data_IF_645975624692
#
_entry.id   IF_645975624692
#
_cell.length_a   1.000
_cell.length_b   1.000
_cell.length_c   1.000
_cell.angle_alpha   90.00
_cell.angle_beta   90.00
_cell.angle_gamma   90.00
#
_symmetry.space_group_name_H-M   'P 1'
#
loop_
_entity.id
_entity.type
_entity.pdbx_description
1 polymer ?
#
# COMPACT_ATOMS: atom_id res chain seq x y z
N UNK A 1 24.89 -33.06 -3.13
CA UNK A 1 24.07 -33.67 -3.25
C UNK A 1 23.38 -33.81 -5.50
N UNK A 2 23.21 -34.43 -5.90
CA UNK A 2 23.53 -34.67 -7.51
C UNK A 2 22.05 -33.73 -7.32
N UNK A 3 22.48 -32.32 -8.22
CA UNK A 3 21.54 -31.41 -8.79
C UNK A 3 20.68 -31.82 -9.76
N UNK A 4 19.34 -32.20 -9.38
CA UNK A 4 18.47 -32.37 -10.58
C UNK A 4 18.06 -30.87 -10.93
N UNK A 5 18.48 -30.30 -12.56
CA UNK A 5 18.58 -28.97 -12.78
C UNK A 5 17.14 -28.83 -12.99
N UNK A 6 16.35 -29.96 -13.76
CA UNK A 6 15.20 -29.37 -14.47
C UNK A 6 14.19 -29.50 -12.94
N UNK A 7 14.30 -30.35 -12.20
CA UNK A 7 13.31 -30.35 -10.74
C UNK A 7 12.96 -28.88 -10.22
N UNK A 8 14.53 -27.99 -10.22
CA UNK A 8 14.77 -27.02 -9.58
C UNK A 8 14.26 -25.61 -10.48
N UNK A 9 14.11 -25.82 -11.85
CA UNK A 9 13.88 -25.53 -12.73
C UNK A 9 12.42 -25.11 -12.81
N UNK A 10 11.80 -26.15 -12.97
CA UNK A 10 10.51 -26.27 -12.39
C UNK A 10 9.85 -25.75 -11.38
N UNK A 11 10.46 -25.63 -10.32
CA UNK A 11 9.87 -24.98 -8.82
C UNK A 11 10.12 -23.92 -8.91
N UNK A 12 11.35 -23.31 -9.82
CA UNK A 12 11.42 -21.94 -10.06
C UNK A 12 10.45 -20.88 -10.69
N UNK A 13 9.80 -22.03 -11.79
CA UNK A 13 9.10 -21.47 -12.48
C UNK A 13 7.70 -20.92 -11.84
N UNK A 14 7.22 -22.11 -11.35
CA UNK A 14 6.36 -21.89 -9.88
C UNK A 14 6.08 -20.86 -9.32
N UNK A 15 7.53 -21.13 -8.02
CA UNK A 15 7.85 -19.81 -7.64
C UNK A 15 7.47 -18.28 -7.95
N UNK A 16 8.20 -18.26 -9.22
CA UNK A 16 8.65 -16.73 -9.65
C UNK A 16 6.96 -16.45 -10.68
N UNK A 17 6.12 -16.96 -11.43
CA UNK A 17 5.14 -17.04 -11.95
C UNK A 17 4.19 -16.54 -10.73
N UNK A 18 4.18 -16.55 -9.56
CA UNK A 18 3.40 -15.78 -8.64
C UNK A 18 1.86 -16.38 -8.41
N UNK A 19 1.96 -17.40 -9.76
CA UNK A 19 0.00 -17.92 -9.63
C UNK A 19 -0.58 -18.59 -8.16
N UNK A 20 0.62 -19.17 -7.37
CA UNK A 20 -0.37 -19.51 -6.42
C UNK A 20 0.69 -19.27 -4.97
N UNK A 21 -0.09 -19.95 -3.82
CA UNK A 21 0.77 -19.20 -2.56
C UNK A 21 2.14 -20.07 -2.56
N UNK A 22 3.25 -19.36 -1.61
CA UNK A 22 4.28 -20.46 -1.55
C UNK A 22 4.08 -21.90 -0.66
N UNK A 23 3.13 -22.10 -0.28
CA UNK A 23 2.74 -23.24 0.47
C UNK A 23 1.94 -24.13 -0.53
N UNK A 24 1.09 -23.53 -1.50
CA UNK A 24 0.52 -24.41 -2.46
C UNK A 24 1.58 -25.04 -3.68
N UNK A 25 3.19 -23.81 -3.85
CA UNK A 25 4.07 -24.53 -4.47
C UNK A 25 4.87 -25.34 -3.88
N UNK A 26 5.35 -25.62 -2.59
CA UNK A 26 5.43 -26.46 -1.93
C UNK A 26 5.21 -27.68 -1.62
N UNK A 27 3.74 -27.71 -1.68
CA UNK A 27 2.73 -28.85 -1.95
C UNK A 27 3.08 -29.50 -3.04
N UNK A 28 2.63 -29.15 -4.00
CA UNK A 28 2.37 -29.66 -5.09
C UNK A 28 3.99 -30.41 -6.06
N UNK A 29 5.14 -29.49 -5.36
CA UNK A 29 6.11 -30.02 -5.39
C UNK A 29 7.02 -31.34 -4.25
N UNK A 30 6.14 -31.18 -3.70
CA UNK A 30 6.21 -32.27 -2.24
C UNK A 30 8.15 -31.54 -1.31
N UNK A 31 8.11 -30.30 -1.13
CA UNK A 31 8.67 -29.66 -0.73
C UNK A 31 8.06 -29.08 0.76
N UNK A 32 8.82 -28.09 1.83
CA UNK A 32 8.74 -27.36 1.93
C UNK A 32 9.08 -26.40 1.99
N UNK A 33 7.48 -25.22 2.62
CA UNK A 33 8.14 -24.08 2.73
C UNK A 33 9.38 -23.08 3.02
N UNK A 34 10.39 -24.19 4.02
CA UNK A 34 11.69 -23.60 4.17
C UNK A 34 12.62 -24.16 3.41
N UNK A 35 12.09 -25.26 2.62
CA UNK A 35 13.29 -25.61 1.76
C UNK A 35 13.16 -24.80 0.38
N UNK A 36 11.95 -24.01 0.28
CA UNK A 36 11.83 -23.55 -0.92
C UNK A 36 12.48 -22.46 -0.90
N UNK A 37 11.93 -21.55 0.57
CA UNK A 37 13.31 -20.28 1.00
C UNK A 37 14.82 -19.99 0.91
N UNK A 38 15.14 -21.39 1.22
CA UNK A 38 16.81 -21.87 0.93
C UNK A 38 16.88 -21.73 -0.31
N UNK A 39 16.56 -22.45 -0.94
CA UNK A 39 16.92 -22.57 -2.62
C UNK A 39 16.60 -21.77 -3.10
N UNK A 40 15.70 -20.42 -2.94
CA UNK A 40 15.51 -19.10 -3.14
C UNK A 40 16.77 -18.09 -3.32
N UNK A 41 17.20 -18.18 -1.88
CA UNK A 41 18.00 -17.78 -1.07
C UNK A 41 19.62 -17.98 -2.27
N UNK A 42 20.00 -19.19 -2.06
CA UNK A 42 21.02 -19.93 -2.50
C UNK A 42 21.46 -20.11 -4.36
N UNK A 43 20.27 -19.69 -5.12
CA UNK A 43 20.13 -19.82 -6.57
C UNK A 43 19.72 -18.48 -6.92
N UNK A 44 19.25 -17.47 -6.38
CA UNK A 44 19.17 -15.79 -6.22
C UNK A 44 17.70 -15.63 -6.90
N UNK A 45 17.19 -16.35 -6.57
CA UNK A 45 15.48 -16.61 -7.13
C UNK A 45 15.20 -14.94 -6.89
N UNK A 46 14.24 -14.65 -7.99
CA UNK A 46 13.64 -13.12 -7.92
C UNK A 46 12.69 -13.34 -6.67
N UNK A 47 13.09 -12.61 -5.83
CA UNK A 47 12.51 -12.85 -4.01
C UNK A 47 10.50 -12.24 -4.36
N UNK A 48 9.92 -13.11 -3.91
CA UNK A 48 8.62 -12.86 -3.65
C UNK A 48 8.03 -11.57 -2.80
N UNK A 49 8.75 -10.79 -2.93
CA UNK A 49 8.33 -9.69 -2.03
C UNK A 49 7.49 -8.57 -3.07
N UNK A 50 5.89 -9.04 -2.71
CA UNK A 50 4.67 -7.90 -2.46
C UNK A 50 4.07 -9.63 -1.63
N UNK A 51 4.13 -9.31 -0.48
CA UNK A 51 3.10 -9.99 0.82
C UNK A 51 1.88 -9.66 0.00
N UNK A 52 0.62 -9.57 -1.00
CA UNK A 52 -0.46 -9.41 -1.33
C UNK A 52 -0.60 -8.15 0.19
N UNK A 53 -0.40 -6.58 -0.58
CA UNK A 53 -0.63 -5.77 0.24
C UNK A 53 -2.12 -5.51 0.20
N UNK A 54 -2.89 -6.23 0.92
CA UNK A 54 -4.03 -6.70 1.38
C UNK A 54 -4.75 -5.19 0.81
N UNK A 55 -5.46 -4.93 0.36
CA UNK A 55 -5.63 -3.65 -0.58
C UNK A 55 -6.25 -2.53 1.04
N UNK A 56 -6.92 -2.71 2.63
CA UNK A 56 -6.83 -2.30 3.16
C UNK A 56 -5.31 -2.02 3.85
N UNK A 57 -4.27 -2.71 4.03
CA UNK A 57 -2.93 -2.48 4.21
C UNK A 57 -2.34 -1.24 3.48
N UNK A 58 -2.97 -1.27 1.90
CA UNK A 58 -2.50 -0.02 0.74
C UNK A 58 -3.15 1.19 1.69
N UNK A 59 -3.91 0.88 1.51
CA UNK A 59 -4.96 2.62 2.04
C UNK A 59 -4.26 3.19 3.67
N UNK A 60 -4.30 1.87 4.38
CA UNK A 60 -3.99 2.31 5.78
C UNK A 60 -2.49 3.31 5.41
N UNK A 61 -1.46 2.40 4.29
CA UNK A 61 -0.01 2.80 4.05
C UNK A 61 -0.16 4.16 3.43
N UNK A 62 -1.17 4.51 2.40
CA UNK A 62 -1.57 6.05 1.95
C UNK A 62 -1.88 6.72 2.85
N UNK A 63 -2.84 6.25 3.79
CA UNK A 63 -3.44 7.43 4.97
C UNK A 63 -2.38 8.07 5.66
N UNK A 64 -1.75 7.28 6.15
CA UNK A 64 -0.67 7.91 6.91
C UNK A 64 0.19 8.31 6.32
N UNK A 65 0.91 8.36 5.45
CA UNK A 65 1.58 9.08 4.50
C UNK A 65 0.80 10.75 4.05
N UNK A 66 -0.05 10.61 4.08
CA UNK A 66 -0.84 11.75 3.49
C UNK A 66 -1.14 12.32 5.37
N UNK A 67 -1.45 11.99 6.44
CA UNK A 67 -1.03 13.00 7.57
C UNK A 67 0.13 13.41 7.81
N UNK A 68 1.11 12.35 7.61
CA UNK A 68 2.45 13.01 7.41
C UNK A 68 2.45 14.37 6.65
N UNK A 69 2.01 14.07 5.54
CA UNK A 69 2.35 15.21 5.12
C UNK A 69 1.29 16.63 5.24
N UNK A 70 0.25 16.56 5.65
CA UNK A 70 -0.43 17.69 6.42
C UNK A 70 0.39 17.65 7.90
N UNK A 71 0.84 17.20 8.72
CA UNK A 71 1.57 17.43 9.37
C UNK A 71 3.15 18.84 9.29
N UNK A 72 3.34 17.85 8.41
CA UNK A 72 4.61 18.55 7.59
C UNK A 72 3.78 19.94 6.97
N UNK A 73 3.22 19.99 6.17
CA UNK A 73 2.11 21.22 5.94
C UNK A 73 1.93 22.61 7.14
N UNK A 74 1.61 21.60 8.21
CA UNK A 74 1.00 22.80 9.66
C UNK A 74 2.41 23.36 10.01
N UNK A 75 3.40 22.41 9.73
CA UNK A 75 4.42 22.35 10.98
C UNK A 75 5.79 23.75 9.54
N UNK A 76 6.00 24.01 8.42
CA UNK A 76 6.46 24.56 7.33
C UNK A 76 5.34 25.90 6.94
N UNK A 77 4.15 26.29 7.48
CA UNK A 77 3.58 27.26 7.54
C UNK A 77 3.63 28.15 8.38
N UNK A 78 4.46 27.88 9.48
CA UNK A 78 5.19 28.73 10.35
C UNK A 78 6.48 28.92 10.08
N UNK A 79 7.48 29.06 8.82
CA UNK A 79 8.43 29.57 8.38
C UNK A 79 8.49 29.90 7.02
N UNK A 80 7.45 30.29 5.80
CA UNK A 80 7.38 30.36 4.68
C UNK A 80 5.80 30.87 4.15
N UNK A 81 5.96 32.56 4.00
CA UNK A 81 4.98 32.84 3.38
C UNK A 81 4.39 32.91 1.89
N UNK A 82 5.42 32.42 1.06
CA UNK A 82 5.61 32.83 -0.38
C UNK A 82 4.99 31.62 -1.57
N UNK A 83 4.87 30.19 -0.89
CA UNK A 83 4.15 29.16 -1.89
C UNK A 83 2.85 28.84 -1.79
N UNK A 84 1.46 29.54 -1.15
CA UNK A 84 0.69 29.34 -1.58
C UNK A 84 -0.40 28.70 -2.10
N UNK A 85 0.05 28.79 -3.79
CA UNK A 85 -0.35 28.70 -4.88
C UNK A 85 -0.38 27.01 -5.40
N UNK A 86 0.96 26.37 -4.69
CA UNK A 86 1.06 24.58 -5.31
C UNK A 86 0.90 24.09 -4.28
N UNK A 87 1.08 25.02 -2.92
CA UNK A 87 -0.07 23.89 -1.96
C UNK A 87 -1.26 23.75 -1.77
N UNK A 88 -2.31 24.60 -2.18
CA UNK A 88 -3.45 24.64 -2.60
C UNK A 88 -3.36 23.62 -3.73
N UNK A 89 -2.83 23.54 -5.03
CA UNK A 89 -3.31 22.10 -5.95
C UNK A 89 -2.83 21.07 -5.17
N UNK A 90 -1.96 20.76 -4.43
CA UNK A 90 -1.25 19.46 -3.68
C UNK A 90 -2.39 18.96 -3.12
N UNK A 91 -2.46 20.07 -1.87
CA UNK A 91 -3.56 19.53 -0.69
C UNK A 91 -5.33 19.37 -1.97
N UNK A 92 -5.34 19.76 -2.83
CA UNK A 92 -6.58 19.70 -3.21
C UNK A 92 -6.77 18.52 -4.16
N UNK A 93 -5.44 18.16 -5.12
CA UNK A 93 -5.55 16.64 -5.38
C UNK A 93 -5.41 15.68 -3.99
N UNK A 94 -4.67 15.98 -3.39
CA UNK A 94 -4.74 14.85 -1.41
C UNK A 94 -6.45 14.34 -1.12
N UNK A 95 -7.11 15.49 -1.54
CA UNK A 95 -8.74 16.05 -0.78
C UNK A 95 -9.39 14.35 -1.92
N UNK A 96 -9.03 14.78 -3.36
CA UNK A 96 -9.90 13.95 -4.21
C UNK A 96 -9.26 12.25 -4.41
N UNK A 97 -7.84 12.38 -3.74
CA UNK A 97 -7.61 10.78 -4.09
C UNK A 97 -8.01 10.37 -2.65
N UNK A 98 -7.97 11.22 -1.62
CA UNK A 98 -9.08 10.53 -0.37
C UNK A 98 -10.44 10.40 -0.41
N UNK A 99 -10.89 11.02 -1.25
CA UNK A 99 -12.95 10.90 -1.68
C UNK A 99 -12.54 9.68 -2.79
N UNK A 100 -12.20 9.45 -3.15
CA UNK A 100 -12.27 7.90 -4.34
C UNK A 100 -11.48 6.78 -3.28
N UNK A 101 -10.71 6.77 -2.26
CA UNK A 101 -10.34 6.13 -1.52
C UNK A 101 -11.84 5.70 -0.19
N UNK A 102 -12.41 6.52 -0.10
CA UNK A 102 -13.78 6.47 0.83
C UNK A 102 -14.46 5.60 -0.61
N UNK A 103 -14.89 6.21 -2.25
CA UNK A 103 -15.78 5.41 -2.90
C UNK A 103 -15.74 3.80 -2.78
N UNK A 104 -13.75 3.61 -3.40
CA UNK A 104 -14.17 2.46 -3.11
C UNK A 104 -14.09 1.53 -2.11
N UNK A 105 -13.76 1.93 -0.70
CA UNK A 105 -14.25 1.52 0.64
C UNK A 105 -15.85 1.36 0.51
N UNK A 106 -16.45 2.29 0.05
CA UNK A 106 -18.09 1.93 0.44
C UNK A 106 -18.55 0.72 -0.96
N UNK A 107 -17.74 0.65 -1.81
CA UNK A 107 -18.08 -0.13 -3.17
C UNK A 107 -17.57 -1.50 -2.95
N UNK A 108 -17.18 -1.82 -1.59
CA UNK A 108 -16.44 -3.23 -0.93
C UNK A 108 -18.11 -3.92 -0.41
N UNK A 109 -17.90 -5.42 -0.74
CA UNK A 109 -19.34 -5.97 0.45
C UNK A 109 -18.67 -5.30 1.65
N UNK A 110 -19.77 -5.76 2.49
CA UNK A 110 -19.82 -5.20 3.63
C UNK A 110 -18.60 -5.91 4.92
N UNK A 111 -18.44 -7.36 4.59
CA UNK A 111 -17.53 -8.26 5.47
C UNK A 111 -16.46 -7.86 4.79
N UNK A 112 -15.94 -7.33 3.71
CA UNK A 112 -14.25 -6.48 3.03
C UNK A 112 -14.51 -4.88 3.48
N UNK A 113 -15.39 -4.13 3.83
CA UNK A 113 -14.87 -2.92 4.16
C UNK A 113 -14.04 -2.59 5.46
N UNK A 114 -13.50 -1.30 5.40
CA UNK A 114 -12.99 -1.17 6.64
C UNK A 114 -13.58 -1.29 7.25
N UNK A 115 -12.70 -0.88 8.47
CA UNK A 115 -14.21 -1.15 10.58
C UNK A 115 -14.74 0.49 10.26
N UNK A 116 -15.36 0.25 10.96
CA UNK A 116 -16.47 1.48 11.03
C UNK A 116 -15.43 2.66 11.60
N UNK A 117 -14.75 2.84 12.28
CA UNK A 117 -13.54 3.41 12.83
C UNK A 117 -12.93 4.14 11.53
N UNK A 118 -12.38 3.56 10.73
CA UNK A 118 -11.34 3.56 9.60
C UNK A 118 -12.06 4.90 8.76
N UNK A 119 -13.05 4.38 8.21
CA UNK A 119 -14.17 4.97 7.28
C UNK A 119 -14.17 6.54 7.94
N UNK A 120 -14.66 6.78 9.68
CA UNK A 120 -14.45 8.16 10.01
C UNK A 120 -13.13 8.78 9.89
N UNK A 121 -12.00 8.19 10.29
CA UNK A 121 -11.08 8.89 10.23
C UNK A 121 -10.96 8.99 8.89
N UNK A 122 -10.85 8.83 7.81
CA UNK A 122 -11.10 9.11 6.56
C UNK A 122 -11.62 10.28 5.75
N UNK A 123 -12.45 10.02 6.41
CA UNK A 123 -13.84 11.66 6.57
C UNK A 123 -13.25 13.12 7.67
N UNK A 124 -12.94 12.11 8.31
CA UNK A 124 -12.10 13.87 9.35
C UNK A 124 -10.40 14.05 8.82
N UNK A 125 -10.14 13.52 8.12
CA UNK A 125 -8.73 13.60 7.30
C UNK A 125 -9.18 14.59 6.05
N UNK A 126 -10.56 14.50 5.53
CA UNK A 126 -10.54 14.74 4.08
C UNK A 126 -11.34 16.42 4.63
N UNK A 127 -11.72 16.54 5.70
CA UNK A 127 -12.77 17.71 6.63
C UNK A 127 -11.42 18.94 6.54
N UNK A 128 -10.44 18.34 7.07
CA UNK A 128 -9.08 18.34 7.61
C UNK A 128 -8.39 19.60 6.19
N UNK A 129 -7.69 18.56 5.27
CA UNK A 129 -7.80 19.24 3.95
C UNK A 129 -8.43 20.56 3.41
N UNK A 130 -10.35 19.93 3.25
CA UNK A 130 -10.77 21.18 2.81
C UNK A 130 -10.72 22.43 3.71
N UNK A 131 -10.71 22.22 4.58
CA UNK A 131 -10.81 23.92 5.95
C UNK A 131 -9.20 23.69 4.95
N UNK A 132 -8.35 23.40 5.06
CA UNK A 132 -6.95 23.83 4.81
C UNK A 132 -7.07 24.85 3.44
N UNK A 133 -6.89 24.36 2.63
CA UNK A 133 -7.55 24.63 1.56
C UNK A 133 -8.05 26.22 1.81
N UNK A 134 -9.65 26.10 2.11
CA UNK A 134 -10.32 27.40 2.49
C UNK A 134 -9.36 28.62 3.19
N UNK A 135 -8.38 27.93 4.27
CA UNK A 135 -7.26 29.11 4.88
C UNK A 135 -6.93 29.64 3.51
N UNK A 136 -6.40 29.11 2.80
CA UNK A 136 -4.62 29.19 1.80
C UNK A 136 -5.58 29.85 0.71
N UNK A 137 -6.83 29.84 0.34
CA UNK A 137 -7.54 30.65 -0.78
C UNK A 137 -7.97 32.34 -0.02
N UNK A 138 -8.26 32.09 1.76
CA UNK A 138 -8.00 33.66 1.90
C UNK A 138 -6.91 34.36 2.46
N UNK A 139 -5.85 33.63 2.38
CA UNK A 139 -4.70 34.70 1.97
C UNK A 139 -4.15 34.87 0.88
#
# INVERSE_FOLDING_TARGET
MVKDDGFWAAVRADYEARQVSVEAVAMRHGLTVGKIAYAAKENDWKRRYLKHVKPESSFQRMFRVIEAHLIRLEATEITMETEGSKEVALLGNLCKTLEKLIEIDKARPQAKRNSGNQSKEMTDLTNKLVRRIEQLKRR
#
